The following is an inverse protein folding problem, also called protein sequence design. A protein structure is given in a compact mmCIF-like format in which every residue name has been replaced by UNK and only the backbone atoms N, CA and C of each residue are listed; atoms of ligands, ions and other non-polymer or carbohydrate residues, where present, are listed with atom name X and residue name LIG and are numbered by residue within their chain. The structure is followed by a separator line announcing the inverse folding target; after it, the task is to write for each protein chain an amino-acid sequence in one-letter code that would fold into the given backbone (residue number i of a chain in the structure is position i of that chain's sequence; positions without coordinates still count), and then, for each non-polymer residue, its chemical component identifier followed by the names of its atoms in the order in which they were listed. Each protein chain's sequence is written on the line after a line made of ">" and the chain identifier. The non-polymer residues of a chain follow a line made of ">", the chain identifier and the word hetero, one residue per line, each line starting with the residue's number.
data_IF_749724869246
#
_entry.id   IF_749724869246
#
_cell.length_a   1.000
_cell.length_b   1.000
_cell.length_c   1.000
_cell.angle_alpha   90.00
_cell.angle_beta   90.00
_cell.angle_gamma   90.00
#
_symmetry.space_group_name_H-M   'P 1'
#
loop_
_entity.id
_entity.type
_entity.pdbx_description
1 polymer ?
#
# COMPACT_ATOMS: atom_id res chain seq x y z
N UNK A 1 -61.72 -31.35 23.63
CA UNK A 1 -60.99 -30.77 24.98
C UNK A 1 -60.36 -29.61 24.20
N UNK A 2 -60.89 -28.18 24.86
CA UNK A 2 -60.55 -27.02 24.57
C UNK A 2 -59.21 -26.58 24.97
N UNK A 3 -58.01 -26.42 24.58
CA UNK A 3 -56.77 -26.16 25.56
C UNK A 3 -57.49 -24.50 25.75
N UNK A 4 -57.49 -23.87 26.95
CA UNK A 4 -57.36 -22.49 27.27
C UNK A 4 -55.96 -21.66 27.38
N UNK A 5 -55.72 -21.00 25.82
CA UNK A 5 -55.19 -20.46 26.13
C UNK A 5 -54.95 -18.93 26.86
N UNK A 6 -54.40 -18.92 28.12
CA UNK A 6 -54.54 -17.52 28.58
C UNK A 6 -53.52 -16.50 27.89
N UNK A 7 -53.19 -15.42 27.46
CA UNK A 7 -52.63 -14.51 27.24
C UNK A 7 -51.31 -14.48 28.01
N UNK A 8 -50.25 -14.57 27.79
CA UNK A 8 -48.81 -14.36 28.11
C UNK A 8 -48.53 -13.05 28.96
N UNK A 9 -49.31 -11.70 29.04
CA UNK A 9 -49.13 -10.90 29.22
C UNK A 9 -50.26 -10.33 30.16
N UNK A 10 -49.90 -9.84 31.48
CA UNK A 10 -51.15 -10.16 32.71
C UNK A 10 -50.71 -8.72 33.19
N UNK A 11 -49.79 -8.13 32.94
CA UNK A 11 -49.14 -6.80 34.04
C UNK A 11 -49.07 -5.47 32.68
N UNK A 12 -49.76 -4.20 32.86
CA UNK A 12 -49.59 -2.76 32.56
C UNK A 12 -48.15 -2.37 32.21
N UNK A 13 -47.33 -3.26 33.00
CA UNK A 13 -45.74 -3.11 33.23
C UNK A 13 -44.78 -3.25 31.72
N UNK A 14 -45.79 -4.55 31.24
CA UNK A 14 -45.14 -5.27 30.31
C UNK A 14 -45.65 -4.60 29.36
N UNK A 15 -46.66 -4.00 28.99
CA UNK A 15 -47.24 -3.14 27.77
C UNK A 15 -46.54 -2.00 27.51
N UNK A 16 -46.23 -1.65 28.97
CA UNK A 16 -45.45 -0.23 28.76
C UNK A 16 -44.16 -0.45 28.42
N UNK A 17 -43.48 -1.55 29.03
CA UNK A 17 -41.97 -1.82 28.25
C UNK A 17 -42.03 -2.55 27.20
N UNK A 18 -42.98 -3.30 26.38
CA UNK A 18 -43.33 -3.30 24.62
C UNK A 18 -43.54 -1.97 24.11
N UNK A 19 -44.01 -0.72 24.78
CA UNK A 19 -44.51 0.45 23.96
C UNK A 19 -42.80 1.09 24.05
N UNK A 20 -42.36 1.15 25.12
CA UNK A 20 -40.91 1.56 25.11
C UNK A 20 -39.94 1.64 24.34
N UNK A 21 -39.91 -0.31 24.11
CA UNK A 21 -39.09 -1.28 22.99
C UNK A 21 -39.60 -0.42 21.34
N UNK A 22 -40.76 -0.64 21.30
CA UNK A 22 -41.02 0.04 20.50
C UNK A 22 -40.90 1.65 19.43
N UNK A 23 -41.38 2.04 20.37
CA UNK A 23 -40.99 3.65 20.67
C UNK A 23 -38.98 3.79 20.31
N UNK A 24 -38.53 3.13 20.89
CA UNK A 24 -36.83 2.78 20.67
C UNK A 24 -36.22 2.33 18.96
N UNK A 25 -37.60 1.37 18.67
CA UNK A 25 -37.51 1.08 17.32
C UNK A 25 -38.02 2.13 16.10
N UNK A 26 -38.29 3.29 16.53
CA UNK A 26 -39.19 4.41 15.84
C UNK A 26 -37.92 5.49 15.59
N UNK A 27 -36.78 5.23 16.16
CA UNK A 27 -35.77 6.27 16.53
C UNK A 27 -35.38 6.14 14.41
N UNK A 28 -35.19 7.45 13.66
CA UNK A 28 -34.73 7.13 12.48
C UNK A 28 -32.92 7.14 12.51
N UNK A 29 -32.43 6.53 12.04
CA UNK A 29 -31.20 5.95 12.19
C UNK A 29 -30.33 7.19 11.28
N UNK A 30 -29.96 8.12 12.50
CA UNK A 30 -29.24 9.25 11.61
C UNK A 30 -28.40 9.08 10.87
N UNK A 31 -28.22 9.04 9.55
CA UNK A 31 -27.47 9.01 8.49
C UNK A 31 -26.72 10.13 9.08
N UNK A 32 -25.38 10.14 9.23
CA UNK A 32 -24.26 10.98 8.89
C UNK A 32 -23.18 10.28 7.50
N UNK A 33 -22.37 11.72 7.34
CA UNK A 33 -21.01 11.60 6.75
C UNK A 33 -20.48 10.35 7.08
N UNK A 34 -20.42 9.21 6.07
CA UNK A 34 -19.58 8.18 6.35
C UNK A 34 -18.42 7.78 4.67
N UNK A 35 -17.33 7.60 5.37
CA UNK A 35 -16.29 6.46 3.93
C UNK A 35 -16.86 5.18 4.29
N UNK A 36 -17.33 4.67 2.67
CA UNK A 36 -17.73 3.31 2.66
C UNK A 36 -16.45 2.54 2.00
N UNK A 37 -15.27 3.07 1.23
CA UNK A 37 -14.03 2.99 0.93
C UNK A 37 -12.96 3.55 0.47
N UNK A 38 -11.83 3.32 0.72
CA UNK A 38 -10.87 3.83 -0.77
C UNK A 38 -10.66 2.57 -1.65
N UNK A 39 -11.42 3.13 -2.92
CA UNK A 39 -11.44 2.04 -4.05
C UNK A 39 -9.53 2.31 -4.87
N UNK A 40 -8.88 1.30 -5.40
CA UNK A 40 -8.02 1.43 -6.40
C UNK A 40 -6.91 0.46 -5.46
N UNK A 41 -6.11 0.37 -6.29
CA UNK A 41 -5.02 -1.39 -5.98
C UNK A 41 -4.27 -0.78 -4.48
N UNK A 42 -4.17 -2.10 -3.66
CA UNK A 42 -2.94 -1.92 -2.47
C UNK A 42 -1.59 -1.86 -2.94
N UNK A 43 -1.16 -2.61 -4.32
CA UNK A 43 0.30 -2.40 -5.15
C UNK A 43 0.04 -2.39 -5.99
N UNK A 44 1.30 -1.86 -6.98
CA UNK A 44 1.85 -1.54 -8.18
C UNK A 44 3.13 -1.52 -8.24
N UNK A 45 3.54 -2.53 -9.50
CA UNK A 45 5.20 -2.11 -9.64
C UNK A 45 5.54 -1.13 -10.38
N UNK A 46 6.77 -0.16 -9.76
CA UNK A 46 7.55 0.83 -10.04
C UNK A 46 7.29 0.84 -11.45
N UNK A 47 6.45 2.57 -11.89
CA UNK A 47 6.40 2.78 -13.05
C UNK A 47 6.09 2.20 -14.31
N UNK A 48 5.05 1.21 -13.76
CA UNK A 48 4.42 0.21 -14.83
C UNK A 48 3.01 0.82 -15.23
N UNK A 49 3.10 2.09 -14.79
CA UNK A 49 1.29 2.70 -14.84
C UNK A 49 1.79 3.86 -14.68
N UNK A 50 0.90 4.99 -15.85
CA UNK A 50 1.16 6.48 -16.25
C UNK A 50 0.43 6.81 -15.18
N UNK A 51 -0.46 6.52 -14.56
CA UNK A 51 -1.59 6.84 -14.00
C UNK A 51 -1.95 6.17 -12.55
N UNK A 52 -2.05 6.09 -11.04
CA UNK A 52 -2.77 5.14 -10.12
C UNK A 52 -4.31 5.81 -9.74
N UNK A 53 -5.00 5.43 -9.66
CA UNK A 53 -6.66 6.11 -8.42
C UNK A 53 -6.59 5.32 -7.62
N UNK A 54 -6.75 6.54 -6.23
CA UNK A 54 -7.13 5.95 -5.06
C UNK A 54 -8.64 7.00 -4.73
N UNK A 55 -9.71 5.79 -4.74
CA UNK A 55 -11.04 7.16 -5.05
C UNK A 55 -11.24 6.79 -3.74
N UNK A 56 -11.50 7.74 -2.84
CA UNK A 56 -12.64 7.85 -1.31
C UNK A 56 -14.05 7.79 -1.48
N UNK A 57 -14.87 6.36 -1.79
CA UNK A 57 -16.17 6.82 -1.64
C UNK A 57 -17.07 6.65 -0.05
N UNK A 58 -17.77 7.81 -0.52
CA UNK A 58 -18.22 8.22 0.66
C UNK A 58 -19.77 8.29 0.32
N UNK A 59 -20.76 9.10 1.79
CA UNK A 59 -21.69 9.13 1.69
C UNK A 59 -22.45 9.94 1.95
N UNK A 60 -23.39 11.13 1.49
CA UNK A 60 -23.66 12.54 2.33
C UNK A 60 -24.83 12.82 2.68
N UNK A 61 -24.99 13.27 3.61
CA UNK A 61 -26.58 14.21 4.15
C UNK A 61 -27.07 15.41 3.41
N UNK A 62 -27.70 16.13 3.43
CA UNK A 62 -27.98 17.45 2.69
C UNK A 62 -27.32 18.67 3.62
N UNK A 63 -26.87 17.96 5.00
CA UNK A 63 -26.34 18.62 6.36
C UNK A 63 -24.55 18.86 5.94
N UNK A 64 -24.17 17.98 5.15
CA UNK A 64 -23.19 17.48 4.94
C UNK A 64 -22.49 18.29 4.61
N UNK A 65 -23.10 18.56 3.06
CA UNK A 65 -22.79 19.33 2.12
C UNK A 65 -22.00 20.88 2.23
N UNK A 66 -22.46 21.57 3.43
CA UNK A 66 -22.27 22.58 3.34
C UNK A 66 -20.21 22.68 4.55
N UNK A 67 -19.58 23.62 4.39
CA UNK A 67 -18.68 23.52 4.07
C UNK A 67 -17.61 22.39 4.29
N UNK A 68 -18.12 21.27 3.25
CA UNK A 68 -17.48 20.21 2.32
C UNK A 68 -15.93 20.41 2.51
N UNK A 69 -15.14 19.91 2.94
CA UNK A 69 -13.81 19.75 2.64
C UNK A 69 -13.18 18.31 2.38
N UNK A 70 -12.23 17.66 1.26
CA UNK A 70 -11.66 16.53 0.86
C UNK A 70 -10.56 16.83 1.58
N UNK A 71 -9.73 16.15 2.19
CA UNK A 71 -8.26 16.15 2.40
C UNK A 71 -7.75 14.60 2.90
N UNK A 72 -6.58 14.63 1.75
CA UNK A 72 -5.95 13.64 1.94
C UNK A 72 -4.54 13.51 2.40
N UNK A 73 -3.60 12.84 3.37
CA UNK A 73 -2.44 12.79 4.40
C UNK A 73 -2.21 11.76 3.67
N UNK A 74 -0.61 11.87 4.07
CA UNK A 74 0.14 10.49 4.04
C UNK A 74 0.89 9.96 5.00
N UNK A 75 0.51 8.77 5.62
CA UNK A 75 2.03 8.60 6.84
C UNK A 75 1.61 9.09 7.72
N UNK A 76 0.15 9.90 7.96
CA UNK A 76 0.25 10.04 9.33
C UNK A 76 0.80 11.61 9.46
N UNK A 77 0.81 12.08 9.13
CA UNK A 77 1.81 13.58 8.70
C UNK A 77 0.44 14.38 8.87
N UNK A 78 0.70 15.72 10.05
CA UNK A 78 -0.67 16.46 10.04
C UNK A 78 -0.92 17.28 8.93
N UNK A 79 0.41 17.66 8.02
CA UNK A 79 -0.28 18.48 6.83
C UNK A 79 -1.09 17.60 5.47
N UNK A 80 -1.95 17.72 5.25
CA UNK A 80 -2.18 17.38 3.99
C UNK A 80 -1.23 17.68 2.41
N UNK A 81 -1.62 15.81 2.22
CA UNK A 81 -0.69 15.86 0.50
C UNK A 81 -1.88 16.59 -0.51
N UNK A 82 -3.27 16.12 -0.70
CA UNK A 82 -3.78 16.95 -1.09
C UNK A 82 -5.41 17.49 -0.77
N UNK A 83 -5.84 18.65 -0.89
CA UNK A 83 -7.11 18.92 -0.34
C UNK A 83 -8.26 19.67 -1.74
N UNK A 84 -9.59 19.21 -1.46
CA UNK A 84 -10.45 19.81 -2.47
C UNK A 84 -11.58 20.59 -1.77
N UNK A 85 -12.35 21.43 -2.27
CA UNK A 85 -13.47 21.97 -1.80
C UNK A 85 -14.49 21.89 -2.79
N UNK A 86 -15.43 21.42 -2.64
CA UNK A 86 -16.35 21.72 -3.69
C UNK A 86 -16.50 22.84 -4.71
N UNK A 87 -16.72 22.75 -5.97
CA UNK A 87 -16.66 24.44 -6.47
C UNK A 87 -15.43 25.35 -6.44
N UNK A 88 -14.32 24.40 -5.84
CA UNK A 88 -13.06 24.79 -6.48
C UNK A 88 -12.07 24.17 -7.26
N UNK A 89 -11.01 24.30 -7.30
CA UNK A 89 -9.78 23.77 -8.05
C UNK A 89 -9.04 22.92 -6.59
N UNK A 90 -8.67 21.57 -7.25
CA UNK A 90 -8.19 20.77 -6.09
C UNK A 90 -6.82 21.71 -6.46
N UNK A 91 -6.02 21.56 -4.90
CA UNK A 91 -5.02 21.37 -5.02
C UNK A 91 -3.79 20.28 -4.43
N UNK A 92 -2.79 19.98 -4.62
CA UNK A 92 -1.98 18.78 -4.51
C UNK A 92 -0.56 19.60 -3.48
N UNK A 93 -0.39 18.59 -2.16
CA UNK A 93 0.64 19.34 -1.33
C UNK A 93 1.80 18.58 -1.14
N UNK A 94 2.71 19.03 -0.45
CA UNK A 94 3.67 18.18 0.55
C UNK A 94 4.38 16.96 -1.09
N UNK A 95 4.25 15.58 -0.86
CA UNK A 95 5.28 14.90 -1.66
C UNK A 95 4.54 14.41 -2.75
N UNK A 96 2.86 14.74 -2.63
CA UNK A 96 2.35 14.83 -4.02
C UNK A 96 2.34 15.80 -5.38
N UNK A 97 3.04 17.03 -4.47
CA UNK A 97 3.25 18.05 -5.69
C UNK A 97 3.82 17.97 -6.96
N UNK A 98 2.91 18.02 -8.03
CA UNK A 98 3.56 18.05 -9.30
C UNK A 98 2.99 16.69 -9.86
N UNK A 99 2.28 15.76 -8.95
CA UNK A 99 2.68 14.64 -9.00
C UNK A 99 0.95 14.11 -9.12
N UNK A 100 -0.20 15.35 -9.37
CA UNK A 100 -1.29 14.68 -9.50
C UNK A 100 -1.68 14.97 -10.56
N UNK A 101 -2.64 14.41 -11.24
CA UNK A 101 -3.76 14.79 -12.19
C UNK A 101 -5.05 15.29 -11.70
N UNK A 102 -5.03 17.07 -11.71
CA UNK A 102 -5.79 17.46 -10.95
C UNK A 102 -7.05 18.00 -11.81
N UNK A 103 -6.79 17.58 -13.05
CA UNK A 103 -8.12 17.84 -14.16
C UNK A 103 -8.99 16.24 -13.73
N UNK A 104 -8.68 14.88 -13.21
CA UNK A 104 -8.88 14.00 -12.82
C UNK A 104 -10.55 13.99 -12.35
N UNK A 105 -11.51 13.70 -12.77
CA UNK A 105 -12.49 13.64 -12.17
C UNK A 105 -13.44 12.14 -12.15
N UNK A 106 -13.59 11.70 -10.69
CA UNK A 106 -14.81 10.64 -10.46
C UNK A 106 -15.78 10.01 -10.97
N UNK A 107 -16.36 11.70 -10.82
CA UNK A 107 -17.71 11.59 -11.05
C UNK A 107 -18.19 13.31 -11.08
N UNK A 108 -19.42 13.13 -11.79
CA UNK A 108 -20.02 14.29 -12.56
C UNK A 108 -20.85 15.41 -11.41
N UNK A 109 -20.75 14.83 -10.35
CA UNK A 109 -21.79 15.42 -8.84
C UNK A 109 -20.64 16.94 -8.46
N UNK A 110 -20.94 17.81 -7.97
CA UNK A 110 -20.12 18.50 -7.25
C UNK A 110 -19.56 18.51 -6.05
N UNK A 111 -20.10 17.33 -5.82
CA UNK A 111 -19.57 17.01 -3.93
C UNK A 111 -18.96 15.75 -4.26
N UNK A 112 -18.69 15.29 -5.19
CA UNK A 112 -17.93 14.14 -5.22
C UNK A 112 -16.86 13.69 -6.68
N UNK A 113 -16.97 14.87 -7.30
CA UNK A 113 -15.88 15.22 -8.46
C UNK A 113 -14.64 14.76 -8.94
N UNK A 114 -14.22 15.37 -7.38
CA UNK A 114 -12.60 15.36 -7.25
C UNK A 114 -12.05 15.16 -6.16
N UNK A 115 -12.71 13.87 -5.56
CA UNK A 115 -12.65 13.27 -4.25
C UNK A 115 -11.55 11.58 -4.24
N UNK A 116 -10.97 11.58 -5.51
CA UNK A 116 -10.00 10.55 -5.22
C UNK A 116 -8.47 11.44 -5.74
N UNK A 117 -7.87 10.78 -5.21
CA UNK A 117 -6.00 10.78 -6.09
C UNK A 117 -5.93 10.53 -6.98
N UNK A 118 -5.61 10.96 -7.86
CA UNK A 118 -5.28 10.55 -9.49
C UNK A 118 -3.64 10.70 -9.55
N UNK A 119 -2.73 10.11 -8.97
CA UNK A 119 -1.12 9.76 -9.04
C UNK A 119 -0.52 9.70 -10.49
N UNK A 120 0.40 10.38 -10.96
CA UNK A 120 1.19 10.31 -11.86
C UNK A 120 2.54 9.66 -12.22
N UNK A 121 2.72 8.78 -12.85
CA UNK A 121 3.99 8.15 -12.64
C UNK A 121 4.35 7.22 -11.15
N UNK A 122 3.24 6.54 -10.53
CA UNK A 122 4.24 6.38 -9.21
C UNK A 122 5.20 5.38 -9.31
N UNK A 123 6.36 5.91 -8.14
CA UNK A 123 7.45 5.33 -8.00
C UNK A 123 7.54 5.00 -6.29
N UNK A 124 8.57 4.35 -5.90
CA UNK A 124 8.74 3.64 -4.80
C UNK A 124 8.15 4.24 -3.34
N UNK A 125 8.85 5.55 -3.62
CA UNK A 125 8.83 6.79 -2.36
C UNK A 125 7.24 6.91 -2.01
N UNK A 126 6.27 6.76 -3.17
CA UNK A 126 4.78 7.06 -2.68
C UNK A 126 4.54 5.23 -1.87
N UNK A 127 5.06 4.82 -1.81
CA UNK A 127 4.93 3.46 -0.99
C UNK A 127 4.23 3.64 0.45
N UNK A 128 3.29 3.87 1.08
CA UNK A 128 2.59 4.22 2.20
C UNK A 128 1.42 4.67 2.75
N UNK A 129 0.73 4.88 4.04
CA UNK A 129 -0.60 4.65 4.22
C UNK A 129 -1.25 6.09 3.88
N UNK A 130 -2.17 5.70 3.14
CA UNK A 130 -3.12 7.04 2.65
C UNK A 130 -4.27 7.20 3.44
N UNK A 131 -4.74 8.68 3.82
CA UNK A 131 -5.74 8.75 4.86
C UNK A 131 -6.54 9.52 4.09
N UNK A 132 -7.60 8.98 3.79
CA UNK A 132 -8.88 10.11 3.04
C UNK A 132 -9.36 10.78 4.56
N UNK A 133 -9.74 11.84 4.39
CA UNK A 133 -10.41 12.59 5.50
C UNK A 133 -11.47 13.44 4.59
N UNK A 134 -12.84 13.75 5.14
CA UNK A 134 -13.60 14.40 4.96
C UNK A 134 -14.12 15.31 5.71
N UNK A 135 -14.72 16.30 5.94
CA UNK A 135 -15.07 17.32 6.98
C UNK A 135 -16.30 18.07 6.22
N UNK A 136 -17.13 18.49 7.27
CA UNK A 136 -18.41 19.27 6.96
C UNK A 136 -18.50 20.13 7.76
N UNK A 137 -19.54 20.97 7.98
CA UNK A 137 -19.88 21.86 9.76
C UNK A 137 -20.81 20.92 10.18
N UNK A 138 -20.80 20.20 10.13
CA UNK A 138 -21.62 19.15 10.97
C UNK A 138 -21.12 17.54 11.52
N UNK A 139 -20.22 17.30 10.24
CA UNK A 139 -19.58 15.84 10.78
C UNK A 139 -18.35 16.02 9.80
N UNK A 140 -17.59 14.57 10.46
CA UNK A 140 -16.42 14.55 9.97
C UNK A 140 -15.90 12.74 9.75
N UNK A 141 -15.52 12.39 8.63
CA UNK A 141 -15.21 10.60 8.76
C UNK A 141 -13.73 10.67 8.41
N UNK A 142 -12.98 9.74 8.40
CA UNK A 142 -11.73 9.14 7.74
C UNK A 142 -11.69 7.65 7.56
N UNK A 143 -10.89 7.26 6.34
CA UNK A 143 -10.53 6.16 6.30
C UNK A 143 -9.00 5.78 6.16
N UNK A 144 -8.61 4.77 5.94
CA UNK A 144 -7.04 4.66 5.39
C UNK A 144 -6.56 3.62 4.97
N UNK A 145 -5.97 3.59 3.35
CA UNK A 145 -5.17 2.45 2.38
C UNK A 145 -3.96 2.64 2.61
N UNK A 146 -3.55 1.05 2.63
CA UNK A 146 -1.86 0.98 2.73
C UNK A 146 -1.93 0.67 0.75
N UNK A 147 -0.59 1.63 0.27
CA UNK A 147 -0.46 1.72 -1.03
C UNK A 147 1.04 1.20 -0.90
N UNK A 148 1.14 -0.11 -1.73
CA UNK A 148 2.73 -0.49 -1.94
C UNK A 148 3.49 -0.33 -3.55
N UNK A 149 4.01 0.63 -3.62
CA UNK A 149 4.73 1.26 -5.21
C UNK A 149 6.19 -0.19 -4.95
N UNK A 150 5.71 -1.02 -5.53
CA UNK A 150 7.34 -1.77 -5.19
C UNK A 150 8.34 -2.07 -6.46
N UNK A 151 9.34 -2.67 -6.53
CA UNK A 151 10.11 -2.85 -7.02
C UNK A 151 10.49 -4.19 -7.63
N UNK A 152 10.63 -5.21 -7.91
CA UNK A 152 10.79 -6.49 -8.17
C UNK A 152 12.70 -6.14 -8.62
N UNK A 153 13.07 -7.58 -7.68
CA UNK A 153 14.22 -7.76 -8.30
C UNK A 153 15.10 -7.61 -9.17
N UNK A 154 16.05 -6.99 -9.22
CA UNK A 154 16.72 -6.64 -10.65
C UNK A 154 17.49 -7.97 -11.37
N UNK A 155 18.27 -8.84 -9.98
CA UNK A 155 18.65 -9.62 -10.49
C UNK A 155 18.56 -11.18 -9.47
N UNK A 156 18.47 -12.22 -9.50
CA UNK A 156 18.36 -13.17 -8.59
C UNK A 156 19.70 -14.52 -9.30
N UNK A 157 19.82 -14.89 -8.28
CA UNK A 157 20.58 -15.85 -8.54
C UNK A 157 20.86 -17.06 -7.41
N UNK A 158 20.88 -18.23 -7.69
CA UNK A 158 21.16 -19.77 -6.60
C UNK A 158 22.48 -19.93 -7.25
N UNK A 159 23.45 -20.47 -6.39
CA UNK A 159 24.46 -21.30 -6.08
C UNK A 159 24.82 -21.82 -5.34
N UNK A 160 25.79 -23.25 -5.12
CA UNK A 160 26.29 -23.82 -4.46
C UNK A 160 27.62 -24.26 -4.73
N UNK A 161 27.97 -24.43 -3.47
CA UNK A 161 29.90 -24.73 -3.19
C UNK A 161 29.94 -26.10 -1.82
N UNK A 162 30.96 -27.10 -2.73
CA UNK A 162 31.32 -28.01 -1.09
C UNK A 162 32.72 -27.49 -1.06
N UNK A 163 32.74 -27.39 0.62
CA UNK A 163 33.27 -27.00 1.77
C UNK A 163 34.04 -27.98 2.10
N UNK A 164 33.45 -29.59 1.73
CA UNK A 164 34.06 -30.48 2.35
C UNK A 164 33.65 -31.48 1.69
N UNK A 165 34.10 -32.87 1.39
CA UNK A 165 33.46 -34.30 0.87
C UNK A 165 31.98 -34.61 1.02
N UNK A 166 31.67 -33.94 2.27
CA UNK A 166 30.63 -34.60 2.98
C UNK A 166 29.26 -33.50 3.24
N UNK A 167 29.57 -32.06 2.59
CA UNK A 167 28.84 -31.07 3.20
C UNK A 167 28.57 -30.02 1.60
N UNK A 168 27.11 -29.72 1.45
CA UNK A 168 27.38 -28.33 0.49
C UNK A 168 26.47 -27.26 0.89
N UNK A 169 27.18 -26.48 0.80
CA UNK A 169 26.62 -24.94 0.75
C UNK A 169 25.60 -24.12 0.23
N UNK A 170 24.22 -23.95 -0.05
CA UNK A 170 23.59 -23.67 -1.00
C UNK A 170 23.53 -21.85 -0.33
N UNK A 171 23.51 -21.31 -1.53
CA UNK A 171 23.30 -19.72 -1.20
C UNK A 171 22.72 -19.48 -2.59
N UNK A 172 21.63 -18.13 -1.83
CA UNK A 172 20.48 -17.08 -3.06
C UNK A 172 20.68 -15.79 -2.42
N UNK A 173 20.98 -15.49 -3.87
CA UNK A 173 21.18 -13.59 -3.73
C UNK A 173 19.76 -13.28 -4.45
N UNK A 174 19.47 -11.98 -4.30
CA UNK A 174 19.00 -10.94 -4.80
C UNK A 174 19.21 -9.97 -4.62
N UNK A 175 18.92 -8.52 -5.75
CA UNK A 175 19.15 -7.27 -5.29
C UNK A 175 18.12 -6.54 -6.11
N UNK A 176 18.18 -4.76 -5.80
CA UNK A 176 17.82 -4.56 -5.98
C UNK A 176 16.14 -3.97 -5.87
N UNK A 177 15.81 -4.29 -5.16
CA UNK A 177 13.92 -4.90 -4.11
C UNK A 177 13.98 -3.79 -3.46
N UNK A 178 12.47 -3.33 -3.93
CA UNK A 178 11.47 -2.66 -2.66
C UNK A 178 10.21 -2.91 -2.47
N UNK A 179 9.70 -2.85 -1.56
CA UNK A 179 10.24 -2.68 -0.21
C UNK A 179 10.93 -4.00 0.43
N UNK A 180 11.65 -4.16 1.74
CA UNK A 180 12.07 -5.05 2.21
C UNK A 180 11.62 -6.64 2.01
N UNK A 181 11.99 -7.21 1.16
CA UNK A 181 11.94 -8.50 0.53
C UNK A 181 11.74 -9.39 1.62
N UNK A 182 11.17 -10.94 1.88
CA UNK A 182 11.12 -11.87 2.06
C UNK A 182 11.93 -13.34 1.32
N UNK A 183 12.97 -14.25 1.79
CA UNK A 183 13.87 -15.14 1.22
C UNK A 183 13.52 -16.33 2.07
N UNK A 184 13.05 -17.24 1.15
CA UNK A 184 12.77 -18.83 1.86
C UNK A 184 13.89 -19.93 1.03
N UNK A 185 14.37 -20.70 1.66
CA UNK A 185 15.21 -21.93 0.67
C UNK A 185 14.66 -23.04 1.08
N UNK A 186 13.86 -23.96 -0.10
CA UNK A 186 13.58 -25.22 0.08
C UNK A 186 14.37 -26.34 -0.26
N UNK A 187 14.33 -27.79 -0.31
CA UNK A 187 14.66 -29.27 -0.73
C UNK A 187 13.49 -29.94 -1.18
N UNK A 188 13.76 -29.84 -2.20
CA UNK A 188 12.53 -30.80 -3.11
C UNK A 188 13.42 -32.41 -3.06
N UNK A 189 12.68 -33.48 -3.24
CA UNK A 189 12.92 -35.08 -3.49
C UNK A 189 11.70 -35.05 -3.70
N UNK A 190 11.46 -36.72 -5.19
CA UNK A 190 10.39 -37.16 -5.83
C UNK A 190 9.49 -36.64 -4.75
N UNK A 191 8.86 -35.96 -4.15
CA UNK A 191 7.24 -36.48 -3.27
C UNK A 191 7.10 -35.15 -2.70
N UNK A 192 8.42 -34.38 -1.80
CA UNK A 192 8.21 -33.38 -0.71
C UNK A 192 8.70 -32.22 -0.81
N UNK A 193 8.11 -31.20 -0.92
CA UNK A 193 9.30 -30.03 -0.89
C UNK A 193 8.73 -29.14 0.76
N UNK A 194 10.10 -29.58 1.46
CA UNK A 194 10.50 -29.24 2.70
C UNK A 194 11.24 -27.83 2.97
N UNK A 195 10.98 -27.00 3.54
CA UNK A 195 11.58 -25.84 4.33
C UNK A 195 12.81 -26.22 4.55
N UNK A 196 14.10 -25.24 4.20
CA UNK A 196 15.37 -25.23 5.32
C UNK A 196 15.50 -24.13 6.33
N UNK A 197 15.25 -24.83 7.67
CA UNK A 197 14.32 -23.63 8.41
C UNK A 197 16.33 -23.85 9.58
N UNK A 198 16.49 -22.12 10.21
CA UNK A 198 17.75 -21.80 10.60
C UNK A 198 19.19 -21.31 9.23
N UNK A 199 18.70 -21.41 8.12
CA UNK A 199 19.67 -20.84 7.07
C UNK A 199 19.73 -19.30 7.53
N UNK A 200 21.05 -18.86 7.27
CA UNK A 200 21.78 -17.55 7.51
C UNK A 200 20.71 -16.57 6.65
N UNK A 201 20.21 -15.55 7.34
CA UNK A 201 19.51 -14.35 6.25
C UNK A 201 20.87 -13.32 6.36
N UNK A 202 20.93 -12.51 5.31
CA UNK A 202 21.30 -11.06 5.50
C UNK A 202 20.67 -10.01 4.63
N UNK A 203 20.23 -9.01 5.42
CA UNK A 203 19.49 -8.01 4.64
C UNK A 203 20.39 -6.91 4.56
N UNK A 204 21.28 -5.91 3.53
CA UNK A 204 21.33 -4.98 3.22
C UNK A 204 20.31 -4.15 2.73
N UNK A 205 20.05 -2.92 3.15
CA UNK A 205 19.09 -1.56 3.16
C UNK A 205 20.26 -0.55 2.26
N UNK A 206 19.70 -0.02 1.07
CA UNK A 206 20.40 1.15 0.49
C UNK A 206 19.39 2.66 0.72
N UNK A 207 19.05 3.67 1.87
CA UNK A 207 18.08 4.28 1.91
C UNK A 207 18.36 5.19 0.92
N UNK A 208 19.46 5.46 0.82
CA UNK A 208 19.33 6.49 -0.50
C UNK A 208 19.10 6.21 -1.68
N UNK A 209 19.11 5.04 -2.31
CA UNK A 209 18.72 4.11 -3.38
C UNK A 209 17.23 3.59 -3.37
N UNK A 210 16.83 3.91 -1.85
CA UNK A 210 15.49 2.81 -1.87
C UNK A 210 15.54 1.92 -3.03
N UNK A 211 16.28 0.93 -2.35
CA UNK A 211 16.39 -0.58 -2.50
C UNK A 211 17.19 -1.42 -1.78
N UNK A 212 16.63 -2.95 -1.62
CA UNK A 212 17.32 -3.70 -0.92
C UNK A 212 18.17 -4.70 -1.59
N UNK A 213 19.15 -5.73 -0.88
CA UNK A 213 19.74 -6.32 -1.27
C UNK A 213 19.16 -7.40 -0.37
N UNK A 214 19.10 -9.11 -0.57
CA UNK A 214 18.99 -9.95 0.37
C UNK A 214 19.39 -11.28 0.17
N UNK A 215 20.36 -12.07 0.98
CA UNK A 215 20.44 -13.33 0.85
C UNK A 215 20.39 -14.48 1.32
N UNK A 216 20.38 -15.60 1.64
CA UNK A 216 20.05 -16.92 2.29
C UNK A 216 21.16 -17.61 1.76
N UNK A 217 21.68 -18.16 3.04
CA UNK A 217 22.93 -19.19 2.86
C UNK A 217 22.61 -20.26 4.28
N UNK A 218 22.97 -21.71 3.52
CA UNK A 218 22.80 -23.06 4.28
C UNK A 218 23.82 -23.90 3.96
N UNK A 219 24.48 -24.59 5.10
CA UNK A 219 24.79 -25.53 5.06
C UNK A 219 24.57 -26.86 5.21
N UNK A 220 24.32 -28.02 4.14
CA UNK A 220 23.13 -29.32 4.16
C UNK A 220 24.56 -30.13 4.07
N UNK A 221 24.56 -31.61 4.72
CA UNK A 221 24.83 -32.87 5.00
C UNK A 221 24.58 -33.69 3.96
N UNK A 222 25.34 -34.44 2.88
CA UNK A 222 25.21 -35.16 1.71
C UNK A 222 24.15 -36.36 2.61
N UNK A 223 24.53 -36.70 3.98
CA UNK A 223 23.82 -37.72 3.95
C UNK A 223 22.28 -37.60 4.60
N UNK A 224 21.97 -36.06 4.49
CA UNK A 224 21.27 -35.81 4.77
C UNK A 224 19.65 -35.79 3.54
N UNK A 225 20.71 -35.78 1.95
CA UNK A 225 20.17 -35.45 0.46
C UNK A 225 19.92 -37.04 -0.04
N UNK A 226 19.09 -37.15 -0.64
CA UNK A 226 19.11 -38.35 -1.86
C UNK A 226 19.79 -38.04 -2.78
N UNK A 227 19.76 -38.92 -3.80
CA UNK A 227 20.68 -39.18 -5.24
C UNK A 227 20.59 -37.73 -5.61
N UNK A 228 19.25 -37.51 -5.44
CA UNK A 228 18.84 -35.90 -6.46
C UNK A 228 17.96 -34.93 -5.71
N UNK A 229 18.57 -33.77 -5.23
CA UNK A 229 17.87 -33.07 -4.59
C UNK A 229 17.79 -31.73 -5.56
N UNK A 230 16.59 -30.84 -5.69
CA UNK A 230 16.36 -29.67 -6.44
C UNK A 230 16.25 -29.10 -4.95
N UNK A 231 17.64 -27.67 -4.50
CA UNK A 231 16.97 -26.76 -3.94
C UNK A 231 16.50 -25.92 -4.74
N UNK A 232 15.17 -24.89 -3.80
CA UNK A 232 14.89 -23.88 -4.33
C UNK A 232 14.12 -22.21 -3.38
N UNK A 233 14.83 -21.76 -4.00
CA UNK A 233 15.00 -19.80 -3.60
C UNK A 233 13.79 -19.66 -4.32
N UNK A 234 12.64 -19.21 -2.78
CA UNK A 234 11.85 -17.88 -3.18
C UNK A 234 11.79 -16.89 -2.26
N UNK A 235 11.72 -15.65 -3.29
CA UNK A 235 12.08 -14.45 -3.13
C UNK A 235 10.21 -13.50 -2.93
N UNK A 236 9.88 -13.89 -2.16
CA UNK A 236 8.24 -12.38 -1.71
C UNK A 236 8.57 -10.96 -1.83
N UNK A 237 7.72 -10.13 -2.21
CA UNK A 237 7.85 -8.77 -1.51
C UNK A 237 6.60 -9.05 -0.78
N UNK A 238 6.53 -8.74 0.66
CA UNK A 238 4.94 -8.63 1.40
C UNK A 238 3.82 -7.58 1.18
N UNK A 239 2.35 -8.01 1.20
CA UNK A 239 1.80 -7.35 1.15
C UNK A 239 1.34 -7.14 -0.92
N UNK A 240 2.25 -7.65 -1.75
CA UNK A 240 2.13 -8.31 -3.12
C UNK A 240 2.05 -9.44 -3.19
N UNK A 241 1.51 -9.79 -5.19
CA UNK A 241 1.55 -11.07 -4.90
C UNK A 241 2.82 -10.99 -6.19
N UNK A 242 3.84 -10.50 -5.64
CA UNK A 242 4.95 -10.47 -6.25
C UNK A 242 6.06 -11.98 -5.50
N UNK A 243 5.95 -13.22 -6.23
CA UNK A 243 6.54 -14.09 -5.92
C UNK A 243 7.76 -14.53 -6.97
N UNK A 244 8.50 -14.80 -6.80
CA UNK A 244 10.04 -15.30 -8.09
C UNK A 244 10.68 -16.91 -7.12
N UNK A 245 11.18 -17.53 -7.87
CA UNK A 245 11.94 -18.71 -7.85
C UNK A 245 13.22 -18.79 -8.64
N UNK A 246 14.36 -19.48 -7.69
CA UNK A 246 15.41 -19.97 -8.32
C UNK A 246 16.11 -20.98 -8.03
N UNK A 247 15.80 -22.23 -8.96
CA UNK A 247 16.16 -23.44 -8.64
C UNK A 247 17.62 -24.23 -9.21
N UNK A 248 18.22 -24.91 -8.11
CA UNK A 248 19.62 -25.57 -8.85
C UNK A 248 19.31 -27.21 -8.11
N UNK A 249 19.88 -27.87 -9.20
CA UNK A 249 20.04 -29.46 -9.02
C UNK A 249 21.53 -29.82 -8.43
N UNK A 250 21.22 -30.36 -7.17
CA UNK A 250 22.29 -30.72 -6.74
C UNK A 250 22.39 -32.73 -6.31
N UNK A 251 23.27 -32.93 -6.51
CA UNK A 251 23.46 -34.39 -6.30
C UNK A 251 25.31 -34.91 -5.49
N UNK A 252 24.72 -35.19 -4.64
CA UNK A 252 26.02 -35.50 -3.21
C UNK A 252 26.48 -36.37 -3.35
N UNK A 253 27.63 -36.69 -3.27
CA UNK A 253 29.16 -37.31 -3.44
C UNK A 253 30.07 -36.56 -3.30
N UNK A 254 31.39 -37.31 -3.99
CA UNK A 254 32.80 -36.58 -4.16
C UNK A 254 32.58 -35.52 -5.14
N UNK A 255 33.58 -34.70 -5.29
CA UNK A 255 32.94 -33.09 -6.46
C UNK A 255 33.66 -34.10 -7.56
N UNK A 256 32.30 -33.95 -8.61
CA UNK A 256 32.56 -34.54 -10.02
C UNK A 256 32.63 -33.15 -10.82
N UNK A 257 33.33 -32.67 -11.67
CA UNK A 257 33.61 -31.54 -12.44
C UNK A 257 32.44 -31.49 -13.30
N UNK A 258 31.40 -31.01 -12.76
CA UNK A 258 29.77 -30.74 -13.71
C UNK A 258 29.55 -29.13 -13.89
N UNK A 259 29.39 -28.69 -15.00
CA UNK A 259 28.90 -27.77 -15.89
C UNK A 259 27.92 -27.57 -15.29
N UNK A 260 27.74 -26.63 -14.61
CA UNK A 260 26.75 -25.87 -13.82
C UNK A 260 25.54 -25.49 -15.02
N UNK A 261 24.37 -26.25 -15.16
CA UNK A 261 23.65 -25.22 -16.22
C UNK A 261 22.07 -24.19 -15.39
N UNK A 262 22.11 -23.65 -15.09
CA UNK A 262 21.06 -22.15 -14.70
C UNK A 262 19.82 -22.63 -15.76
N UNK A 263 18.82 -23.14 -15.13
CA UNK A 263 17.57 -22.90 -16.19
C UNK A 263 16.58 -21.97 -15.21
N UNK A 264 16.73 -20.70 -15.85
CA UNK A 264 15.77 -19.43 -15.27
C UNK A 264 14.20 -19.99 -16.11
N UNK A 265 13.41 -20.07 -14.98
CA UNK A 265 11.80 -20.16 -15.40
C UNK A 265 11.38 -18.96 -14.90
N UNK A 266 11.45 -17.84 -16.26
CA UNK A 266 10.45 -16.70 -15.88
C UNK A 266 9.26 -17.00 -15.97
N UNK A 267 8.54 -17.06 -14.85
CA UNK A 267 6.82 -17.26 -14.80
C UNK A 267 6.22 -15.80 -14.98
N UNK A 268 5.78 -15.71 -16.16
CA UNK A 268 5.69 -14.14 -16.92
C UNK A 268 3.81 -14.43 -16.34
N UNK A 269 3.09 -13.92 -15.47
CA UNK A 269 1.75 -13.40 -15.40
C UNK A 269 1.04 -13.69 -16.54
N UNK A 270 0.36 -14.79 -17.30
CA UNK A 270 -0.87 -14.66 -17.71
C UNK A 270 -1.93 -13.67 -18.04
N UNK A 271 -1.80 -13.02 -18.74
CA UNK A 271 -2.75 -11.98 -19.57
C UNK A 271 -3.57 -12.52 -20.29
N UNK A 272 -4.51 -13.09 -19.74
CA UNK A 272 -5.05 -13.55 -21.02
C UNK A 272 -6.08 -12.47 -21.89
N UNK A 273 -5.71 -12.23 -22.60
CA UNK A 273 -6.26 -11.18 -23.60
C UNK A 273 -6.87 -12.45 -24.93
N UNK A 274 -8.34 -11.50 -24.77
CA UNK A 274 -8.84 -12.40 -25.93
C UNK A 274 -8.56 -11.54 -27.21
N UNK A 275 -7.95 -11.59 -28.41
CA UNK A 275 -8.10 -11.30 -29.81
C UNK A 275 -9.55 -11.56 -30.72
N UNK A 276 -9.93 -10.41 -31.11
CA UNK A 276 -10.50 -10.73 -32.03
C UNK A 276 -10.01 -10.84 -33.29
N UNK A 277 -10.02 -11.89 -34.22
CA UNK A 277 -10.06 -12.26 -35.26
C UNK A 277 -10.68 -11.52 -36.44
N UNK A 278 -10.31 -11.18 -37.26
CA UNK A 278 -10.61 -10.77 -38.93
C UNK A 278 -9.83 -10.69 -39.96
N UNK A 279 -9.48 -10.94 -41.26
CA UNK A 279 -8.71 -11.27 -42.05
C UNK A 279 -8.35 -10.69 -43.09
N UNK A 280 -7.07 -10.75 -43.40
CA UNK A 280 -6.09 -10.60 -45.04
C UNK A 280 -6.83 -9.36 -45.88
N UNK A 281 -6.45 -8.70 -46.14
CA UNK A 281 -5.76 -8.71 -47.91
C UNK A 281 -4.69 -7.59 -48.07
N UNK A 282 -3.53 -8.37 -48.78
CA UNK A 282 -2.91 -8.10 -49.69
C UNK A 282 -2.39 -6.94 -50.44
N UNK A 283 -1.17 -6.67 -50.72
CA UNK A 283 0.07 -6.15 -51.65
C UNK A 283 -0.04 -4.46 -52.06
N UNK A 284 1.45 -4.41 -51.86
CA UNK A 284 2.38 -3.64 -53.19
C UNK A 284 3.22 -2.69 -52.89
N UNK A 285 4.53 -3.23 -53.03
CA UNK A 285 5.47 -2.30 -53.44
C UNK A 285 5.85 -0.76 -53.13
N UNK A 286 7.31 -0.73 -52.80
CA UNK A 286 8.17 0.71 -52.61
C UNK A 286 8.42 1.19 -54.06
N UNK A 287 8.39 2.39 -54.00
CA UNK A 287 9.79 2.40 -54.13
C UNK A 287 10.44 3.70 -53.56
N UNK A 288 12.03 4.00 -53.43
CA UNK A 288 12.63 5.15 -53.07
C UNK A 288 12.41 6.27 -53.59
N UNK A 289 13.08 7.58 -52.53
CA UNK A 289 13.96 8.54 -52.71
C UNK A 289 14.42 9.20 -51.71
N UNK A 290 15.60 9.58 -51.80
CA UNK A 290 17.06 10.10 -51.27
C UNK A 290 16.56 11.63 -51.59
N UNK A 291 16.66 12.47 -50.08
CA UNK A 291 17.08 13.89 -50.53
C UNK A 291 17.82 14.20 -49.37
N UNK A 292 19.49 14.57 -49.54
CA UNK A 292 20.23 15.40 -48.72
C UNK A 292 19.30 16.90 -48.25
N UNK A 293 20.69 17.38 -47.92
CA UNK A 293 20.93 18.92 -47.40
C UNK A 293 20.05 19.41 -46.04
N UNK A 294 20.84 20.18 -45.20
CA UNK A 294 22.08 20.76 -44.89
C UNK A 294 22.48 21.33 -43.56
N UNK A 295 23.54 21.35 -43.26
CA UNK A 295 24.43 22.06 -41.86
C UNK A 295 24.20 23.77 -42.42
N UNK A 296 23.41 24.21 -41.39
CA UNK A 296 24.19 25.66 -40.86
C UNK A 296 24.62 25.54 -39.44
N UNK A 297 26.13 25.86 -39.05
CA UNK A 297 26.52 26.59 -38.08
C UNK A 297 26.08 28.34 -38.35
N UNK A 298 26.08 28.82 -37.44
CA UNK A 298 27.06 30.68 -37.29
C UNK A 298 26.58 30.72 -35.73
N UNK A 299 27.73 30.55 -34.71
CA UNK A 299 28.84 31.82 -34.68
C UNK A 299 28.11 32.57 -33.33
N UNK A 300 28.95 32.88 -32.61
CA UNK A 300 29.33 33.98 -31.30
C UNK A 300 28.82 35.22 -31.17
N UNK A 301 28.82 35.57 -29.99
CA UNK A 301 29.19 37.14 -29.70
C UNK A 301 29.03 37.19 -28.36
N UNK A 302 30.45 37.25 -27.75
CA UNK A 302 30.74 38.13 -26.52
C UNK A 302 30.38 39.23 -26.23
N UNK A 303 30.16 39.44 -25.11
CA UNK A 303 30.51 40.89 -24.56
C UNK A 303 30.23 40.50 -23.23
N UNK A 304 31.51 41.46 -22.31
CA UNK A 304 32.39 41.40 -21.17
C UNK A 304 31.83 42.94 -20.41
N UNK A 305 31.97 42.95 -19.37
CA UNK A 305 32.58 43.94 -18.39
C UNK A 305 31.04 44.82 -17.58
N UNK A 306 31.37 45.19 -16.48
CA UNK A 306 32.10 45.66 -15.53
C UNK A 306 32.13 45.67 -13.65
N UNK A 307 32.71 45.20 -13.21
CA UNK A 307 32.96 45.68 -11.84
C UNK A 307 32.58 46.79 -11.69
N UNK A 308 31.90 47.18 -10.21
CA UNK A 308 32.53 47.92 -8.74
C UNK A 308 31.99 47.57 -7.61
N UNK A 309 33.30 47.50 -6.88
CA UNK A 309 33.52 47.51 -5.63
C UNK A 309 32.35 48.30 -4.93
N UNK A 310 32.14 48.68 -3.49
CA UNK A 310 33.25 49.45 -2.31
C UNK A 310 31.95 48.62 -0.99
N UNK A 311 33.22 48.16 -0.28
CA UNK A 311 33.52 48.78 1.21
C UNK A 311 32.49 49.05 1.78
N UNK A 312 32.87 48.43 3.37
CA UNK A 312 33.66 48.60 4.52
C UNK A 312 32.00 48.92 5.65
N UNK A 313 32.34 48.31 6.83
CA UNK A 313 32.62 48.36 7.83
C UNK A 313 32.16 47.56 8.86
N UNK A 314 32.51 46.92 9.46
CA UNK A 314 32.46 46.78 11.11
C UNK A 314 31.10 46.97 12.25
N UNK A 315 30.89 45.74 13.19
CA UNK A 315 31.34 45.74 14.26
C UNK A 315 30.48 44.73 15.08
N UNK A 316 30.97 44.19 15.96
CA UNK A 316 30.64 43.55 17.37
C UNK A 316 29.51 42.43 17.58
N UNK A 317 30.34 41.91 18.08
CA UNK A 317 30.00 40.76 19.15
C UNK A 317 28.82 40.91 20.05
N UNK A 318 28.05 40.23 20.12
CA UNK A 318 27.17 39.54 21.42
C UNK A 318 26.85 37.97 21.59
N UNK A 319 27.14 36.96 22.31
CA UNK A 319 26.70 36.16 22.53
C UNK A 319 25.62 36.26 23.43
N UNK A 320 24.07 35.15 23.07
CA UNK A 320 23.25 35.12 23.85
C UNK A 320 22.63 33.53 23.42
N UNK A 321 23.31 33.20 24.75
CA UNK A 321 22.37 31.39 25.16
C UNK A 321 21.31 31.22 24.97
N UNK A 322 20.82 30.37 23.86
CA UNK A 322 18.87 29.97 24.24
C UNK A 322 18.45 29.64 25.33
N UNK A 323 17.87 30.39 26.08
CA UNK A 323 17.04 29.62 27.09
C UNK A 323 15.93 28.45 26.63
N UNK A 324 16.16 27.10 27.24
CA UNK A 324 15.00 26.50 27.10
C UNK A 324 13.91 26.42 27.60
N UNK A 325 13.13 26.63 26.99
CA UNK A 325 11.60 26.47 27.02
C UNK A 325 11.17 25.05 26.82
N UNK A 326 10.62 24.52 27.91
CA UNK A 326 9.80 23.31 28.10
C UNK A 326 7.83 23.80 27.64
N UNK A 327 7.80 23.30 26.40
CA UNK A 327 6.49 23.55 26.11
C UNK A 327 5.89 21.72 25.88
N UNK A 328 4.86 21.21 27.36
CA UNK A 328 4.88 20.23 27.10
C UNK A 328 3.83 19.83 25.73
N UNK A 329 4.69 18.74 25.40
CA UNK A 329 3.09 18.19 24.23
C UNK A 329 2.16 17.23 25.01
N UNK A 330 0.78 17.80 24.69
CA UNK A 330 -0.33 17.23 24.91
C UNK A 330 -0.49 15.95 24.28
N UNK A 331 0.25 15.18 24.78
CA UNK A 331 -0.32 13.33 24.39
C UNK A 331 -1.57 13.55 23.96
N UNK A 332 -1.76 12.57 22.03
CA UNK A 332 -2.85 12.43 21.12
C UNK A 332 -3.40 10.88 22.08
N UNK A 333 -4.32 11.22 23.07
CA UNK A 333 -4.94 9.71 22.95
C UNK A 333 -5.45 9.03 21.76
N UNK A 334 -4.71 7.93 21.19
CA UNK A 334 -5.16 6.96 20.34
C UNK A 334 -7.23 7.08 20.21
N UNK A 335 -7.65 7.83 19.64
CA UNK A 335 -8.91 7.55 18.74
C UNK A 335 -9.41 6.20 18.59
N UNK A 336 -9.69 5.73 19.24
CA UNK A 336 -10.54 4.15 19.27
C UNK A 336 -11.21 4.82 17.84
N UNK A 337 -11.76 3.81 16.64
CA UNK A 337 -11.89 4.07 15.40
C UNK A 337 -14.17 3.72 15.95
N UNK A 338 -14.70 4.98 15.52
CA UNK A 338 -16.02 4.84 15.90
C UNK A 338 -16.81 3.75 15.70
N UNK A 339 -16.63 2.19 14.59
CA UNK A 339 -17.15 1.15 14.45
C UNK A 339 -17.46 0.83 15.97
N UNK A 340 -16.42 0.97 16.86
CA UNK A 340 -16.98 0.53 18.44
C UNK A 340 -17.74 1.15 19.25
N UNK A 341 -18.49 2.22 18.98
CA UNK A 341 -19.64 2.68 19.43
C UNK A 341 -20.81 2.38 19.56
N UNK A 342 -21.47 2.11 18.59
CA UNK A 342 -22.50 1.44 18.20
C UNK A 342 -22.96 -0.18 19.07
N UNK A 343 -21.96 -0.83 18.67
CA UNK A 343 -21.68 -2.03 19.25
C UNK A 343 -22.12 -2.17 21.13
N UNK A 344 -21.30 -1.04 21.67
CA UNK A 344 -20.94 -1.18 22.99
C UNK A 344 -22.43 -0.49 23.78
N UNK A 345 -22.89 0.86 22.57
CA UNK A 345 -23.96 1.05 23.28
C UNK A 345 -25.82 0.37 23.08
N UNK A 346 -25.48 -0.94 22.33
CA UNK A 346 -26.10 -1.59 21.93
C UNK A 346 -26.02 -2.57 23.78
N UNK A 347 -24.65 -3.67 23.38
CA UNK A 347 -24.39 -3.64 24.95
C UNK A 347 -24.71 -3.17 26.25
N UNK A 348 -24.71 -1.74 26.60
CA UNK A 348 -25.00 -1.16 27.70
C UNK A 348 -26.68 -1.53 27.71
N UNK A 349 -27.23 -1.00 26.68
CA UNK A 349 -28.94 -0.79 26.40
C UNK A 349 -29.01 -2.42 26.98
N UNK A 350 -28.90 -3.54 26.53
CA UNK A 350 -28.91 -5.06 26.81
C UNK A 350 -28.46 -5.58 28.40
N UNK A 351 -27.20 -4.86 28.76
CA UNK A 351 -27.00 -5.19 30.34
C UNK A 351 -28.08 -4.19 30.87
N UNK A 352 -28.48 -2.92 30.65
CA UNK A 352 -29.52 -2.26 31.37
C UNK A 352 -31.00 -3.54 31.84
N UNK A 353 -31.45 -3.54 30.50
CA UNK A 353 -32.53 -4.36 30.22
C UNK A 353 -32.28 -5.25 30.86
N UNK A 354 -31.31 -6.30 31.17
CA UNK A 354 -30.90 -7.45 32.08
C UNK A 354 -31.03 -7.48 33.51
N UNK A 355 -30.71 -6.60 34.18
CA UNK A 355 -30.19 -6.02 35.00
C UNK A 355 -31.58 -5.31 35.77
N UNK A 356 -32.77 -4.57 35.02
CA UNK A 356 -34.10 -4.59 35.12
C UNK A 356 -34.67 -5.57 35.41
N UNK A 357 -34.68 -6.62 34.35
CA UNK A 357 -35.61 -8.05 34.30
C UNK A 357 -34.90 -8.77 35.85
N UNK A 358 -33.96 -9.00 35.94
CA UNK A 358 -33.08 -9.66 36.99
C UNK A 358 -33.57 -8.87 38.57
N UNK A 359 -33.78 -7.89 38.35
CA UNK A 359 -33.96 -6.78 39.67
C UNK A 359 -35.61 -6.82 40.11
N UNK A 360 -36.73 -7.56 38.66
CA UNK A 360 -38.14 -7.71 39.05
C UNK A 360 -38.53 -8.89 39.15
N UNK A 361 -37.15 -10.29 38.40
CA UNK A 361 -38.07 -11.65 38.80
C UNK A 361 -36.94 -12.11 40.36
N UNK A 362 -36.45 -11.70 41.08
CA UNK A 362 -36.12 -12.01 42.49
C UNK A 362 -36.18 -11.49 43.68
N UNK A 363 -37.66 -11.07 43.30
CA UNK A 363 -38.35 -10.47 44.33
C UNK A 363 -39.80 -11.07 44.39
#
# INVERSE_FOLDING_TARGET
>A
MYGNWKPVFSTRKEYLLLLVLGLFSLLPATHSLEIVEIKGPSYVVNGSKSQLVLDCQYELTDNDKEGMVVKWYYNRQPFPVYQWIPNNVPQDLGILKGRLNLNYQVSTDVYSKHRALAILNPTTELTGEYTCWISSFSSEDFERKQLIVYAPAVDMSMTYIKPSDDSVIVSCRAGGIYPAPNIALYRSSSNARIAIEGAKIETLHFPDLRYYNISIEHEVFDYELVSETMFDCVLTIPGTDYEVHEEIVYFPGPPTTTTTTTTTTTTTPSTTTTVPTTPSTTTTAMPSSMGDYEEEEEDDDDDEISDHDNHSTNGLNKEAKPHVAESGVPAIESSVSKKGVFATSLSLVCLCVSLVIHRYYVH
#
